data_IF_155045548012
#
_entry.id   IF_155045548012
#
_cell.length_a   1.000
_cell.length_b   1.000
_cell.length_c   1.000
_cell.angle_alpha   90.00
_cell.angle_beta   90.00
_cell.angle_gamma   90.00
#
_symmetry.space_group_name_H-M   'P 1'
#
loop_
_entity.id
_entity.type
_entity.pdbx_description
1 polymer ?
#
# COMPACT_ATOMS: atom_id res chain seq x y z
N UNK A 1 -44.36 39.81 0.12
CA UNK A 1 -43.67 38.90 -1.60
C UNK A 1 -42.06 38.78 -0.84
N UNK A 2 -42.23 37.37 0.05
CA UNK A 2 -40.75 37.05 0.47
C UNK A 2 -40.57 35.95 -0.45
N UNK A 3 -39.47 35.86 -1.19
CA UNK A 3 -38.69 34.57 -1.25
C UNK A 3 -38.35 33.78 -0.35
N UNK A 4 -38.27 32.97 0.58
CA UNK A 4 -38.37 32.18 1.14
C UNK A 4 -37.39 31.22 0.53
N UNK A 5 -36.28 31.45 0.27
CA UNK A 5 -34.98 30.42 -0.94
C UNK A 5 -34.75 29.74 0.36
N UNK A 6 -35.33 27.87 -0.41
CA UNK A 6 -35.20 26.89 0.83
C UNK A 6 -33.78 26.32 0.41
N UNK A 7 -32.36 26.40 1.19
CA UNK A 7 -31.81 25.88 0.63
C UNK A 7 -31.37 24.57 0.75
N UNK A 8 -31.30 23.86 0.35
CA UNK A 8 -30.98 22.25 -0.04
C UNK A 8 -29.46 22.02 0.03
N UNK A 9 -28.83 21.59 1.03
CA UNK A 9 -27.49 20.98 1.57
C UNK A 9 -27.16 20.08 0.47
N UNK A 10 -27.04 19.73 -0.15
CA UNK A 10 -26.58 17.70 -0.64
C UNK A 10 -25.78 17.62 -0.49
N UNK A 11 -25.48 17.08 0.56
CA UNK A 11 -24.46 16.31 1.06
C UNK A 11 -23.99 15.20 0.82
N UNK A 12 -22.86 15.21 -0.46
CA UNK A 12 -21.92 14.45 -0.99
C UNK A 12 -21.17 13.49 -0.47
N UNK A 13 -21.83 12.50 0.38
CA UNK A 13 -21.30 11.18 0.93
C UNK A 13 -20.17 10.71 -0.06
N UNK A 14 -18.59 11.14 0.01
CA UNK A 14 -17.81 10.46 -0.89
C UNK A 14 -17.20 9.22 -0.53
N UNK A 15 -17.89 7.65 -0.48
CA UNK A 15 -17.41 6.59 -0.09
C UNK A 15 -15.70 6.37 -0.95
N UNK A 16 -14.97 6.71 -0.12
CA UNK A 16 -13.42 6.58 -0.07
C UNK A 16 -13.53 4.63 -0.25
N UNK A 17 -13.38 4.59 -1.37
CA UNK A 17 -12.80 3.07 -2.21
C UNK A 17 -11.58 3.21 -1.43
N UNK A 18 -10.91 2.43 -0.61
CA UNK A 18 -9.79 1.81 -0.29
C UNK A 18 -9.41 0.52 -1.54
N UNK A 19 -8.85 1.16 -2.53
CA UNK A 19 -8.58 -0.23 -3.66
C UNK A 19 -6.68 -0.57 -2.67
N UNK A 20 -7.53 -1.87 -2.74
CA UNK A 20 -6.81 -2.91 -1.29
C UNK A 20 -5.53 -3.16 -2.98
N UNK A 21 -4.52 -2.53 -3.14
CA UNK A 21 -3.15 -3.28 -3.79
C UNK A 21 -2.87 -4.20 -3.36
N UNK A 22 -3.06 -5.32 -3.90
CA UNK A 22 -3.04 -6.49 -3.14
C UNK A 22 -1.55 -6.72 -4.09
N UNK A 23 -0.08 -6.89 -3.49
CA UNK A 23 1.15 -6.95 -4.65
C UNK A 23 0.81 -8.61 -4.53
N UNK A 24 1.19 -8.59 -5.69
CA UNK A 24 1.67 -10.15 -6.22
C UNK A 24 2.88 -10.41 -6.78
N UNK A 25 3.82 -11.39 -6.27
CA UNK A 25 5.02 -11.86 -7.49
C UNK A 25 4.97 -11.52 -8.93
N UNK A 26 5.72 -11.24 -9.41
CA UNK A 26 5.79 -11.67 -11.07
C UNK A 26 5.37 -12.59 -11.43
N UNK A 27 5.09 -13.04 -12.56
CA UNK A 27 4.44 -14.46 -12.82
C UNK A 27 5.74 -15.19 -12.98
N UNK A 28 5.71 -16.70 -12.54
CA UNK A 28 6.79 -17.70 -12.86
C UNK A 28 7.61 -17.27 -11.78
N UNK A 29 7.80 -16.46 -10.42
CA UNK A 29 8.64 -16.22 -9.52
C UNK A 29 8.43 -17.62 -8.70
N UNK A 30 8.70 -18.26 -7.92
CA UNK A 30 8.85 -18.96 -6.47
C UNK A 30 9.72 -18.71 -5.37
N UNK A 31 8.20 -18.24 -4.89
CA UNK A 31 8.96 -18.10 -3.31
C UNK A 31 9.61 -18.68 -2.23
N UNK A 32 9.02 -20.25 -2.92
CA UNK A 32 9.79 -21.49 -2.09
C UNK A 32 11.02 -21.94 -2.46
N UNK A 33 11.68 -20.86 -3.42
CA UNK A 33 13.24 -21.05 -4.37
C UNK A 33 14.21 -20.13 -2.95
N UNK A 34 13.55 -18.74 -2.32
CA UNK A 34 14.22 -18.15 -1.33
C UNK A 34 14.12 -18.94 -0.29
N UNK A 35 15.35 -18.28 0.43
CA UNK A 35 15.77 -18.61 1.45
C UNK A 35 14.92 -17.98 2.87
N UNK A 36 13.92 -18.71 4.09
CA UNK A 36 13.11 -17.94 4.65
C UNK A 36 13.53 -16.77 5.31
N UNK A 37 14.67 -16.48 5.83
CA UNK A 37 16.01 -16.12 6.38
C UNK A 37 15.77 -14.66 5.04
N UNK A 38 15.91 -15.03 4.10
CA UNK A 38 16.08 -13.60 2.72
C UNK A 38 14.89 -13.10 3.05
N UNK A 39 13.35 -13.88 2.85
CA UNK A 39 12.54 -13.68 2.61
C UNK A 39 11.85 -12.42 4.13
N UNK A 40 12.61 -13.27 5.05
CA UNK A 40 11.78 -12.31 5.98
C UNK A 40 12.77 -10.67 6.27
N UNK A 41 14.03 -10.81 5.68
CA UNK A 41 14.97 -9.72 5.58
C UNK A 41 14.44 -8.60 4.46
N UNK A 42 13.58 -9.13 3.37
CA UNK A 42 13.44 -8.35 2.58
C UNK A 42 11.60 -7.67 3.01
N UNK A 43 10.95 -8.56 3.78
CA UNK A 43 10.05 -7.83 4.08
C UNK A 43 10.28 -6.97 5.52
N UNK A 44 11.51 -6.84 5.73
CA UNK A 44 11.80 -5.70 6.79
C UNK A 44 12.62 -4.78 6.03
N UNK A 45 12.86 -5.25 5.16
CA UNK A 45 12.82 -3.45 4.15
C UNK A 45 11.92 -2.90 3.84
N UNK A 46 11.15 -3.98 3.12
CA UNK A 46 9.84 -3.28 2.63
C UNK A 46 8.82 -2.49 3.30
N UNK A 47 8.86 -3.28 5.05
CA UNK A 47 8.34 -2.68 6.11
C UNK A 47 8.92 -1.21 6.77
N UNK A 48 10.26 -1.19 6.27
CA UNK A 48 11.36 0.15 6.60
C UNK A 48 10.81 1.18 5.40
N UNK A 49 10.83 0.81 4.11
CA UNK A 49 10.16 1.62 3.09
C UNK A 49 8.84 2.55 3.15
N UNK A 50 7.97 1.66 3.08
CA UNK A 50 6.81 2.19 3.26
C UNK A 50 6.57 3.27 4.01
N UNK A 51 6.90 3.42 5.58
CA UNK A 51 6.37 4.99 5.98
C UNK A 51 7.55 5.96 6.08
N UNK A 52 8.94 5.66 5.24
CA UNK A 52 9.18 6.92 4.04
C UNK A 52 8.92 6.74 3.19
N UNK A 53 8.34 6.25 2.38
CA UNK A 53 7.22 6.83 1.28
C UNK A 53 6.04 7.10 1.33
N UNK A 54 5.62 7.42 3.00
CA UNK A 54 4.47 8.23 3.24
C UNK A 54 4.65 9.13 4.17
N UNK A 55 6.01 9.97 3.83
CA UNK A 55 6.49 11.14 4.73
C UNK A 55 6.51 11.07 6.16
N UNK A 56 6.91 10.05 7.11
CA UNK A 56 7.27 8.90 8.28
C UNK A 56 5.87 8.68 8.48
N UNK A 57 4.68 7.85 7.97
CA UNK A 57 3.60 7.33 8.66
C UNK A 57 2.45 7.07 7.33
N UNK A 58 2.76 5.45 7.87
CA UNK A 58 2.29 4.33 6.96
C UNK A 58 1.02 4.27 7.88
N UNK A 59 -0.63 3.79 7.25
CA UNK A 59 -1.75 3.94 8.03
C UNK A 59 -1.90 2.04 7.92
N UNK A 60 -1.46 1.54 7.17
CA UNK A 60 -1.15 0.14 6.79
C UNK A 60 0.50 0.41 5.96
N UNK A 61 0.86 -1.21 6.61
CA UNK A 61 2.57 -1.37 6.68
C UNK A 61 2.50 -2.96 6.96
N UNK A 62 2.47 -4.29 5.56
CA UNK A 62 2.13 -5.18 5.85
C UNK A 62 2.99 -5.66 5.21
N UNK A 63 3.77 -7.38 5.71
CA UNK A 63 4.33 -8.02 4.82
C UNK A 63 3.98 -9.44 4.99
N UNK A 64 3.78 -10.08 3.64
CA UNK A 64 3.54 -11.58 4.48
C UNK A 64 5.28 -12.10 3.97
N UNK A 65 6.13 -12.53 4.04
CA UNK A 65 7.21 -13.14 4.03
C UNK A 65 7.37 -14.62 3.03
N UNK A 66 5.80 -15.55 3.48
CA UNK A 66 5.75 -16.76 3.19
C UNK A 66 5.21 -16.52 1.92
N UNK A 67 4.01 -15.67 1.60
CA UNK A 67 3.60 -15.05 0.07
C UNK A 67 4.54 -14.01 -0.58
N UNK A 68 5.55 -13.34 -0.13
CA UNK A 68 6.29 -12.21 -0.51
C UNK A 68 5.27 -11.18 -1.33
N UNK A 69 3.96 -11.26 -0.08
CA UNK A 69 2.82 -10.04 -0.36
C UNK A 69 3.06 -8.81 0.32
N UNK A 70 2.70 -8.08 -0.04
CA UNK A 70 2.56 -6.18 0.96
C UNK A 70 1.69 -5.98 1.09
N UNK A 71 1.55 -5.11 1.50
CA UNK A 71 -0.10 -3.94 1.54
C UNK A 71 0.99 -2.43 2.35
N UNK A 72 1.19 -1.32 1.96
CA UNK A 72 1.70 0.21 2.46
C UNK A 72 0.20 1.23 1.68
N UNK A 73 -0.13 1.31 2.75
CA UNK A 73 -1.64 2.94 2.56
C UNK A 73 -0.42 3.96 3.61
N UNK A 74 -0.35 4.98 3.05
CA UNK A 74 -0.22 6.29 3.44
C UNK A 74 -1.15 6.75 5.08
N UNK A 75 -0.64 7.73 5.54
CA UNK A 75 -1.95 8.38 6.55
C UNK A 75 -3.30 9.02 5.62
N UNK A 76 -2.51 9.68 4.71
CA UNK A 76 -4.05 10.40 3.88
C UNK A 76 -4.37 9.24 3.22
N UNK A 77 -4.31 8.03 3.12
CA UNK A 77 -4.91 6.91 2.25
C UNK A 77 -4.38 6.82 1.17
N UNK A 78 -3.30 7.44 0.36
CA UNK A 78 -2.57 7.17 -0.99
C UNK A 78 -2.19 5.86 -0.66
N UNK A 79 -1.70 5.29 -1.98
CA UNK A 79 -0.95 4.24 -1.81
C UNK A 79 -0.09 4.62 -2.88
N UNK A 80 1.52 4.60 -2.20
CA UNK A 80 2.74 5.12 -2.95
C UNK A 80 3.04 3.62 -4.13
N UNK A 81 3.65 4.03 -5.50
CA UNK A 81 3.90 3.28 -6.16
C UNK A 81 5.36 2.99 -5.71
N UNK A 82 4.84 1.52 -5.30
CA UNK A 82 6.48 1.29 -4.65
C UNK A 82 7.63 0.46 -5.27
N UNK A 83 7.08 0.19 -6.82
CA UNK A 83 8.09 -0.49 -7.84
C UNK A 83 9.06 0.58 -8.07
N UNK A 84 8.96 1.71 -8.05
CA UNK A 84 9.93 2.59 -8.10
C UNK A 84 11.23 2.96 -7.40
N UNK A 85 10.91 1.94 -6.21
CA UNK A 85 11.98 2.16 -5.34
C UNK A 85 12.52 0.79 -4.51
N UNK A 86 13.90 1.04 -4.52
CA UNK A 86 14.74 0.02 -3.85
C UNK A 86 14.66 -0.41 -2.21
N UNK A 87 14.74 -1.79 -1.98
CA UNK A 87 14.60 -1.79 -0.78
C UNK A 87 12.82 -2.37 -0.19
N UNK A 88 12.52 -2.65 -1.73
CA UNK A 88 11.12 -3.09 -1.64
C UNK A 88 10.77 -4.28 -2.01
N UNK A 89 9.83 -5.03 -2.08
CA UNK A 89 9.24 -6.59 -2.95
C UNK A 89 9.60 -6.23 -3.88
N UNK A 90 8.79 -5.53 -4.68
CA UNK A 90 9.17 -5.55 -5.98
C UNK A 90 10.85 -5.35 -6.69
N UNK A 91 11.26 -4.66 -6.01
CA UNK A 91 12.83 -4.59 -6.39
C UNK A 91 13.63 -5.96 -6.23
N UNK A 92 13.71 -6.69 -5.31
CA UNK A 92 13.83 -8.10 -4.75
C UNK A 92 13.97 -9.00 -5.45
N UNK A 93 12.33 -8.94 -6.75
CA UNK A 93 11.70 -10.22 -7.13
C UNK A 93 11.45 -9.71 -8.67
N UNK A 94 12.34 -8.05 -9.27
CA UNK A 94 12.24 -7.73 -10.24
C UNK A 94 13.43 -8.46 -11.28
#
# INVERSE_FOLDING_TARGET
MLPSTLWIAVSFLAAAVSAQSSYTPPAGFDPSAVEASVKASWCDAQSSTCPKLCDGFAKVNRCDASKLTFECVCGDGTVPKVEDYKNTLPYFVA
#
